data_IF_110021609919
#
_entry.id   IF_110021609919
#
_cell.length_a   1.000
_cell.length_b   1.000
_cell.length_c   1.000
_cell.angle_alpha   90.00
_cell.angle_beta   90.00
_cell.angle_gamma   90.00
#
_symmetry.space_group_name_H-M   'P 1'
#
loop_
_entity.id
_entity.type
_entity.pdbx_description
1 polymer ?
#
# COMPACT_ATOMS: atom_id res chain seq x y z
N UNK A 1 3.72 10.15 18.49
CA UNK A 1 2.70 9.06 17.69
C UNK A 1 1.88 8.70 19.14
N UNK A 2 0.75 8.94 19.41
CA UNK A 2 -0.02 8.58 20.26
C UNK A 2 -0.34 7.66 20.80
N UNK A 3 -0.72 6.70 19.50
CA UNK A 3 -0.70 5.15 19.64
C UNK A 3 0.19 4.50 20.73
N UNK A 4 1.42 4.93 20.65
CA UNK A 4 2.72 4.56 21.61
C UNK A 4 1.97 4.62 22.58
N UNK A 5 1.49 5.93 23.67
CA UNK A 5 1.03 6.20 24.86
C UNK A 5 -0.11 5.87 25.16
N UNK A 6 -0.99 5.87 24.43
CA UNK A 6 -2.44 6.21 24.13
C UNK A 6 -3.43 4.92 23.73
N UNK A 7 -4.33 4.12 24.37
CA UNK A 7 -5.46 3.24 23.78
C UNK A 7 -6.55 4.11 23.85
N UNK A 8 -6.42 5.05 24.65
CA UNK A 8 -8.58 5.17 24.85
C UNK A 8 -8.41 6.94 24.21
N UNK A 9 -9.34 7.21 23.51
CA UNK A 9 -9.58 8.27 23.03
C UNK A 9 -11.23 8.75 23.27
N UNK A 10 -11.22 10.23 24.10
CA UNK A 10 -12.94 10.15 24.40
C UNK A 10 -12.83 11.17 23.16
N UNK A 11 -13.88 11.25 22.66
CA UNK A 11 -14.49 12.53 21.75
C UNK A 11 -15.44 13.29 22.46
N UNK A 12 -14.83 14.41 22.96
CA UNK A 12 -15.74 15.05 23.72
C UNK A 12 -16.97 15.76 22.96
N UNK A 13 -16.56 15.67 21.53
CA UNK A 13 -17.65 16.59 20.24
C UNK A 13 -17.33 15.39 19.10
N UNK A 14 -18.63 14.92 18.80
CA UNK A 14 -18.89 14.36 17.93
C UNK A 14 -18.61 15.29 16.15
N UNK A 15 -18.07 15.30 15.58
CA UNK A 15 -18.01 15.67 14.48
C UNK A 15 -18.67 15.48 13.39
N UNK A 16 -19.57 16.54 12.91
CA UNK A 16 -20.60 15.61 11.59
C UNK A 16 -19.93 15.31 10.33
N UNK A 17 -18.46 15.38 9.74
CA UNK A 17 -17.65 15.16 8.76
C UNK A 17 -17.30 13.68 9.86
N UNK A 18 -17.68 12.26 9.32
CA UNK A 18 -17.26 10.81 9.43
C UNK A 18 -15.59 10.63 9.33
N UNK A 19 -15.50 11.72 8.37
CA UNK A 19 -13.75 11.20 7.71
C UNK A 19 -12.63 11.89 8.80
N UNK A 20 -13.44 12.85 9.71
CA UNK A 20 -12.70 13.59 10.70
C UNK A 20 -13.15 12.68 11.88
N UNK A 21 -13.73 12.10 12.24
CA UNK A 21 -14.00 11.18 13.13
C UNK A 21 -12.91 9.81 13.12
N UNK A 22 -13.03 9.40 11.78
CA UNK A 22 -11.73 8.10 10.85
C UNK A 22 -10.48 8.78 11.28
N UNK A 23 -10.26 10.25 11.10
CA UNK A 23 -8.94 10.74 11.39
C UNK A 23 -8.37 10.79 12.79
N UNK A 24 -9.71 10.50 13.95
CA UNK A 24 -9.50 10.78 15.24
C UNK A 24 -8.98 9.47 15.78
N UNK A 25 -10.06 8.27 15.18
CA UNK A 25 -9.66 7.10 15.92
C UNK A 25 -8.40 6.61 14.78
N UNK A 26 -8.08 6.81 13.92
CA UNK A 26 -6.94 6.85 13.27
C UNK A 26 -5.41 7.01 14.10
N UNK A 27 -5.33 7.80 14.76
CA UNK A 27 -4.67 8.57 15.64
C UNK A 27 -4.29 7.28 16.84
N UNK A 28 -4.90 6.90 17.15
CA UNK A 28 -5.03 5.50 18.53
C UNK A 28 -5.24 4.29 18.01
N UNK A 29 -5.81 4.39 17.09
CA UNK A 29 -6.12 2.74 16.28
C UNK A 29 -5.09 3.26 15.16
N UNK A 30 -4.11 2.53 14.96
CA UNK A 30 -2.58 2.42 14.17
C UNK A 30 -1.67 1.58 14.55
N UNK A 31 -1.18 1.13 13.36
CA UNK A 31 0.15 -0.15 13.41
C UNK A 31 1.01 0.09 14.41
N UNK A 32 1.22 -0.92 15.24
CA UNK A 32 2.07 -0.35 16.44
C UNK A 32 1.22 0.00 17.76
N UNK A 33 -0.24 -0.34 17.74
CA UNK A 33 -0.83 -0.13 18.81
C UNK A 33 -0.68 -1.28 19.68
N UNK A 34 -0.65 -1.37 21.12
CA UNK A 34 -0.12 -2.63 22.11
C UNK A 34 -1.58 -2.89 22.32
N UNK A 35 -2.32 -1.98 22.28
CA UNK A 35 -3.12 -2.54 23.42
C UNK A 35 -4.72 -2.32 22.61
N UNK A 36 -6.10 -2.72 22.59
CA UNK A 36 -7.27 -2.74 21.89
C UNK A 36 -7.33 -1.28 22.49
N UNK A 37 -7.71 -0.33 21.42
CA UNK A 37 -8.10 0.99 21.39
C UNK A 37 -9.76 1.04 21.64
N UNK A 38 -9.41 1.58 22.92
CA UNK A 38 -11.38 1.74 23.56
C UNK A 38 -11.63 3.61 23.07
N UNK A 39 -12.50 3.18 22.33
CA UNK A 39 -13.27 4.90 21.82
C UNK A 39 -14.58 5.24 22.61
N UNK A 40 -14.28 6.52 22.81
CA UNK A 40 -15.48 6.83 24.15
C UNK A 40 -16.48 8.16 23.07
N UNK A 41 -17.27 8.00 23.09
CA UNK A 41 -17.86 9.45 22.28
C UNK A 41 -18.74 9.89 23.91
N UNK A 42 -18.72 11.08 23.83
CA UNK A 42 -20.14 11.49 25.09
C UNK A 42 -20.69 12.15 24.29
N UNK A 43 -22.69 11.25 24.08
CA UNK A 43 -23.29 11.95 23.32
C UNK A 43 -24.25 12.40 24.33
N UNK A 44 -25.43 13.83 24.21
CA UNK A 44 -26.04 14.37 25.01
C UNK A 44 -27.01 13.34 25.55
N UNK A 45 -27.52 13.31 26.33
CA UNK A 45 -28.77 12.97 27.21
C UNK A 45 -29.77 13.50 27.12
N UNK A 46 -30.81 13.02 26.29
CA UNK A 46 -31.72 13.73 25.53
C UNK A 46 -33.14 13.56 26.79
N UNK A 47 -32.54 14.99 27.65
CA UNK A 47 -33.22 15.50 29.22
C UNK A 47 -33.79 16.45 28.11
N UNK A 48 -35.34 16.53 27.91
CA UNK A 48 -36.56 17.39 27.72
C UNK A 48 -36.80 17.91 26.06
N UNK A 49 -38.07 18.56 26.32
CA UNK A 49 -38.71 18.99 25.10
C UNK A 49 -38.16 20.43 24.99
N UNK A 50 -36.44 20.51 24.34
CA UNK A 50 -36.31 21.77 23.82
C UNK A 50 -36.45 21.81 22.01
N UNK A 51 -35.82 23.43 21.92
CA UNK A 51 -35.50 23.36 20.24
C UNK A 51 -34.35 22.30 20.17
N UNK A 52 -33.25 21.99 20.83
CA UNK A 52 -32.24 21.49 20.09
C UNK A 52 -32.59 19.75 20.42
N UNK A 53 -33.51 19.36 21.28
CA UNK A 53 -33.48 18.02 21.75
C UNK A 53 -33.28 17.09 20.32
N UNK A 54 -34.31 17.85 19.16
CA UNK A 54 -34.24 16.49 18.06
C UNK A 54 -32.92 16.61 17.30
N UNK A 55 -31.70 17.17 17.69
CA UNK A 55 -30.32 17.15 17.36
C UNK A 55 -29.54 16.18 17.97
N UNK A 56 -30.33 17.08 19.03
CA UNK A 56 -28.97 15.72 20.04
C UNK A 56 -29.42 14.21 20.43
N UNK A 57 -30.67 13.84 19.82
CA UNK A 57 -31.19 12.79 19.84
C UNK A 57 -30.66 12.02 18.52
N UNK A 58 -30.27 12.98 17.52
CA UNK A 58 -29.71 12.09 16.13
C UNK A 58 -28.12 12.50 16.15
N UNK A 59 -27.36 13.12 17.21
CA UNK A 59 -25.94 12.52 17.41
C UNK A 59 -25.94 11.69 18.07
N UNK A 60 -26.66 11.63 19.09
CA UNK A 60 -26.41 10.28 19.97
C UNK A 60 -26.88 8.67 19.12
N UNK A 61 -27.83 8.72 18.44
CA UNK A 61 -27.88 7.90 17.17
C UNK A 61 -26.74 7.43 16.04
N UNK A 62 -26.65 8.77 15.81
CA UNK A 62 -25.20 8.52 14.92
C UNK A 62 -23.99 8.21 15.57
N UNK A 63 -23.59 8.23 16.87
CA UNK A 63 -22.53 7.83 17.41
C UNK A 63 -22.98 6.65 17.87
N UNK A 64 -24.04 5.97 18.21
CA UNK A 64 -24.37 4.46 18.37
C UNK A 64 -24.27 3.60 17.00
N UNK A 65 -24.88 4.45 15.60
CA UNK A 65 -24.72 3.57 14.79
C UNK A 65 -23.37 3.56 14.28
N UNK A 66 -22.18 4.40 14.49
CA UNK A 66 -21.09 4.73 14.17
C UNK A 66 -20.12 3.08 15.05
N UNK A 67 -20.32 3.60 15.96
CA UNK A 67 -19.72 2.37 17.05
C UNK A 67 -20.30 0.85 16.81
N UNK A 68 -21.45 1.04 16.42
CA UNK A 68 -21.81 -0.52 15.61
C UNK A 68 -21.08 -0.91 14.43
N UNK A 69 -21.33 0.07 13.79
CA UNK A 69 -20.85 -0.22 12.42
C UNK A 69 -19.36 -0.23 12.46
N UNK A 70 -18.28 0.08 13.20
CA UNK A 70 -16.64 0.28 13.70
C UNK A 70 -16.64 -1.10 14.27
N UNK A 71 -17.54 -1.71 14.96
CA UNK A 71 -16.88 -2.75 15.30
C UNK A 71 -17.61 -3.99 14.65
N UNK A 72 -18.42 -4.03 13.28
CA UNK A 72 -18.46 -5.05 12.91
C UNK A 72 -17.81 -5.16 11.25
N UNK A 73 -17.29 -4.20 11.01
CA UNK A 73 -16.95 -3.62 9.36
C UNK A 73 -15.64 -2.93 9.37
N UNK A 74 -14.81 -2.56 11.01
CA UNK A 74 -13.86 -2.24 11.11
C UNK A 74 -13.51 -0.87 10.06
N UNK A 75 -14.92 -0.19 9.41
CA UNK A 75 -14.12 1.20 8.83
C UNK A 75 -16.06 1.88 9.12
N UNK A 76 -15.67 2.96 8.73
CA UNK A 76 -17.10 3.78 8.96
C UNK A 76 -18.08 3.74 7.09
N UNK A 77 -19.22 3.34 7.38
CA UNK A 77 -19.66 3.34 5.77
C UNK A 77 -20.06 4.90 5.52
N UNK A 78 -19.59 4.95 3.69
CA UNK A 78 -19.92 5.84 3.21
C UNK A 78 -21.34 6.51 3.24
N UNK A 79 -22.25 5.85 3.36
CA UNK A 79 -23.70 5.84 3.55
C UNK A 79 -24.23 6.42 4.69
N UNK A 80 -23.26 6.65 5.96
CA UNK A 80 -23.76 7.59 6.93
C UNK A 80 -23.25 9.16 6.38
N UNK A 81 -22.39 9.05 5.50
CA UNK A 81 -22.29 10.32 5.38
C UNK A 81 -22.99 11.33 4.68
N UNK A 82 -23.86 9.93 3.65
CA UNK A 82 -24.94 10.98 3.17
C UNK A 82 -26.37 10.61 3.83
N UNK A 83 -26.24 10.18 5.08
CA UNK A 83 -27.43 10.55 5.98
C UNK A 83 -26.91 11.37 6.76
N UNK A 84 -25.81 11.80 7.27
CA UNK A 84 -25.56 13.03 7.89
C UNK A 84 -25.88 14.42 6.80
N UNK A 85 -25.19 14.11 5.79
CA UNK A 85 -25.15 15.53 4.96
C UNK A 85 -26.62 16.17 4.50
N UNK A 86 -27.41 14.94 4.18
CA UNK A 86 -28.80 15.57 3.95
C UNK A 86 -29.92 15.60 4.62
N UNK A 87 -29.47 15.21 6.26
CA UNK A 87 -29.95 15.88 7.71
C UNK A 87 -29.49 17.88 7.58
N UNK A 88 -28.35 17.58 7.73
CA UNK A 88 -27.66 18.93 8.20
C UNK A 88 -27.79 19.77 7.02
N UNK A 89 -27.89 19.66 5.73
CA UNK A 89 -27.94 20.60 4.69
C UNK A 89 -29.70 20.86 4.03
N UNK A 90 -30.69 20.78 5.34
CA UNK A 90 -31.76 20.83 5.59
C UNK A 90 -32.80 19.87 4.81
N UNK A 91 -32.58 18.49 4.22
CA UNK A 91 -33.31 17.71 3.53
C UNK A 91 -33.63 16.97 4.95
N UNK A 92 -35.20 17.34 4.94
CA UNK A 92 -36.15 16.69 6.57
C UNK A 92 -36.18 15.15 6.02
N UNK A 93 -35.74 14.01 6.79
CA UNK A 93 -36.35 12.59 6.76
C UNK A 93 -38.03 12.95 6.73
N UNK A 94 -38.21 12.88 5.95
CA UNK A 94 -39.67 11.84 6.07
C UNK A 94 -39.34 10.32 7.40
N UNK A 95 -40.33 10.82 8.22
CA UNK A 95 -40.27 9.60 9.00
C UNK A 95 -40.23 8.38 8.18
N UNK A 96 -39.04 7.35 9.15
CA UNK A 96 -38.65 6.59 8.52
C UNK A 96 -39.88 5.70 7.90
N UNK A 97 -40.11 4.81 7.59
CA UNK A 97 -41.41 4.25 7.23
C UNK A 97 -40.60 2.83 8.36
N UNK A 98 -41.66 2.36 9.18
CA UNK A 98 -41.69 1.53 9.71
C UNK A 98 -41.72 0.01 8.70
N UNK A 99 -40.34 -1.14 8.88
CA UNK A 99 -40.37 -1.87 8.48
C UNK A 99 -41.27 -2.30 7.16
N UNK A 100 -40.77 -1.70 5.75
CA UNK A 100 -41.31 -2.16 4.71
C UNK A 100 -39.85 -2.62 3.56
N UNK A 101 -40.30 -3.90 2.69
CA UNK A 101 -38.89 -3.78 2.23
C UNK A 101 -39.05 -2.99 0.54
N UNK A 102 -38.22 -2.11 0.87
CA UNK A 102 -38.05 -0.81 -0.10
C UNK A 102 -37.36 -1.29 -1.48
N UNK A 103 -37.64 -2.30 -2.20
CA UNK A 103 -36.68 -2.78 -3.34
C UNK A 103 -35.82 -1.77 -4.15
N UNK A 104 -36.27 -0.33 -3.95
CA UNK A 104 -35.04 0.71 -4.47
C UNK A 104 -34.10 1.45 -3.30
N UNK A 105 -34.20 0.66 -2.11
CA UNK A 105 -33.54 0.87 -0.97
C UNK A 105 -31.94 -0.56 -1.02
N UNK A 106 -32.61 -1.45 -1.76
CA UNK A 106 -31.72 -3.04 -1.52
C UNK A 106 -30.77 -2.78 -3.34
N UNK A 107 -31.90 -2.27 -4.11
CA UNK A 107 -31.00 -2.01 -5.25
C UNK A 107 -29.89 -0.81 -5.37
N UNK A 108 -30.53 0.37 -4.60
CA UNK A 108 -29.17 1.34 -4.31
C UNK A 108 -28.08 0.65 -3.47
N UNK A 109 -28.06 -0.53 -2.52
CA UNK A 109 -27.45 -0.76 -1.16
C UNK A 109 -26.76 -1.90 -2.50
N UNK A 110 -26.63 -2.55 -3.25
CA UNK A 110 -26.38 -3.60 -4.20
C UNK A 110 -25.35 -3.18 -5.07
N UNK A 111 -26.14 -1.01 -5.71
CA UNK A 111 -24.98 -1.19 -6.81
C UNK A 111 -23.88 -0.88 -5.92
N UNK A 112 -23.98 0.08 -4.43
CA UNK A 112 -22.80 0.33 -3.57
C UNK A 112 -22.16 -1.00 -3.47
N UNK A 113 -22.68 -1.78 -3.12
CA UNK A 113 -21.54 -3.09 -3.16
C UNK A 113 -21.09 -3.58 -4.29
N UNK A 114 -21.76 -3.42 -5.66
CA UNK A 114 -20.82 -3.61 -6.56
C UNK A 114 -19.76 -2.52 -7.10
N UNK A 115 -19.80 -1.68 -6.42
CA UNK A 115 -18.82 -0.25 -7.15
C UNK A 115 -17.53 -0.83 -6.10
N UNK A 116 -17.78 -1.16 -4.71
CA UNK A 116 -16.80 -1.54 -3.58
C UNK A 116 -16.16 -2.59 -4.39
N UNK A 117 -16.80 -3.73 -4.76
CA UNK A 117 -15.99 -5.23 -5.29
C UNK A 117 -15.17 -4.93 -6.35
N UNK A 118 -15.61 -3.16 -7.04
CA UNK A 118 -15.30 -3.65 -8.50
C UNK A 118 -13.62 -2.66 -7.50
N UNK A 119 -13.65 -2.00 -7.10
CA UNK A 119 -12.78 -0.78 -6.50
C UNK A 119 -11.60 -2.04 -5.88
N UNK A 120 -12.31 -3.19 -5.04
CA UNK A 120 -11.39 -3.79 -4.01
C UNK A 120 -10.47 -4.99 -5.65
N UNK A 121 -11.43 -5.18 -6.55
CA UNK A 121 -10.82 -6.26 -7.69
C UNK A 121 -9.78 -5.53 -8.83
N UNK A 122 -9.78 -4.33 -8.20
CA UNK A 122 -8.84 -3.22 -8.84
C UNK A 122 -7.50 -3.47 -8.18
N UNK A 123 -7.99 -2.70 -6.54
CA UNK A 123 -6.63 -2.78 -5.74
C UNK A 123 -5.81 -3.80 -6.24
N UNK A 124 -6.70 -5.12 -5.91
CA UNK A 124 -5.75 -6.46 -6.07
C UNK A 124 -5.50 -7.10 -6.52
N UNK A 125 -5.88 -6.37 -8.42
CA UNK A 125 -4.95 -6.68 -9.76
C UNK A 125 -4.19 -5.75 -9.16
N UNK A 126 -3.78 -4.36 -9.12
CA UNK A 126 -2.64 -3.10 -8.99
C UNK A 126 -1.51 -4.11 -7.69
N UNK A 127 -2.27 -4.49 -6.87
CA UNK A 127 -1.39 -5.16 -5.50
C UNK A 127 -0.33 -6.41 -6.56
N UNK A 128 -1.26 -7.68 -7.02
CA UNK A 128 -0.28 -8.60 -7.74
C UNK A 128 0.03 -8.26 -8.84
N UNK A 129 -0.04 -7.03 -9.57
CA UNK A 129 1.14 -6.37 -10.63
C UNK A 129 2.36 -5.93 -9.70
N UNK A 130 2.20 -5.19 -8.82
CA UNK A 130 3.44 -4.41 -8.16
C UNK A 130 4.23 -5.54 -7.61
N UNK A 131 3.49 -6.64 -7.27
CA UNK A 131 4.29 -7.74 -5.96
C UNK A 131 4.80 -8.56 -7.49
N UNK A 132 4.58 -8.51 -8.35
CA UNK A 132 5.15 -9.41 -9.67
C UNK A 132 6.18 -8.67 -10.02
N UNK A 133 6.21 -7.56 -10.35
CA UNK A 133 7.00 -6.26 -11.01
C UNK A 133 8.28 -5.95 -9.98
N UNK A 134 8.21 -6.67 -8.76
CA UNK A 134 9.20 -6.44 -7.90
C UNK A 134 9.64 -7.51 -7.65
N UNK A 135 9.47 -8.47 -7.70
CA UNK A 135 9.43 -10.26 -7.53
C UNK A 135 9.43 -10.68 -6.57
N UNK A 136 8.87 -9.92 -5.37
CA UNK A 136 8.15 -10.34 -4.53
C UNK A 136 7.52 -11.94 -4.29
N UNK A 137 8.21 -12.80 -4.47
CA UNK A 137 7.69 -14.31 -4.19
C UNK A 137 8.34 -14.69 -2.48
N UNK A 138 7.19 -15.73 -2.24
CA UNK A 138 7.11 -16.61 -1.14
C UNK A 138 8.47 -17.31 -0.73
N UNK A 139 8.95 -17.51 -1.60
CA UNK A 139 10.85 -17.96 -1.61
C UNK A 139 11.73 -16.57 -1.39
N UNK A 140 11.28 -15.46 -2.05
CA UNK A 140 12.08 -14.55 -1.49
C UNK A 140 12.21 -14.04 -0.29
N UNK A 141 10.65 -13.83 0.41
CA UNK A 141 10.89 -14.02 1.62
C UNK A 141 11.25 -14.55 2.31
N UNK A 142 11.30 -16.13 2.59
CA UNK A 142 11.98 -16.68 3.42
C UNK A 142 13.30 -16.82 3.32
N UNK A 143 13.92 -16.54 2.08
CA UNK A 143 15.33 -16.04 1.76
C UNK A 143 16.01 -14.88 2.75
N UNK A 144 15.08 -14.15 2.68
CA UNK A 144 15.48 -12.64 3.31
C UNK A 144 15.48 -13.00 4.98
N UNK A 145 14.27 -13.66 5.39
CA UNK A 145 14.69 -13.58 7.25
C UNK A 145 15.67 -14.80 7.53
N UNK A 146 16.06 -15.94 6.63
CA UNK A 146 16.86 -16.81 6.70
C UNK A 146 18.82 -16.71 6.45
N UNK A 147 18.76 -15.49 5.61
CA UNK A 147 20.07 -14.46 5.33
C UNK A 147 19.90 -14.07 6.73
N UNK A 148 19.12 -13.22 7.36
CA UNK A 148 19.47 -12.26 8.20
C UNK A 148 19.68 -13.15 9.80
N UNK A 149 18.75 -14.37 9.95
CA UNK A 149 18.74 -15.16 10.94
C UNK A 149 20.28 -15.77 10.98
N UNK A 150 21.37 -15.98 10.12
CA UNK A 150 22.68 -16.32 9.92
C UNK A 150 22.91 -15.63 10.02
N UNK A 151 23.77 -14.28 9.28
CA UNK A 151 23.66 -12.85 9.94
C UNK A 151 23.98 -13.11 11.27
N UNK A 152 23.17 -13.35 11.91
CA UNK A 152 22.92 -12.60 13.33
C UNK A 152 23.22 -13.87 14.19
N UNK A 153 24.35 -15.47 13.67
CA UNK A 153 24.32 -16.35 14.28
C UNK A 153 22.83 -17.23 14.86
N UNK A 154 21.68 -16.61 14.22
CA UNK A 154 19.90 -17.60 14.50
C UNK A 154 19.79 -18.83 13.78
N UNK A 155 19.56 -20.07 14.68
CA UNK A 155 18.95 -20.98 13.57
C UNK A 155 18.08 -20.66 12.53
N UNK A 156 18.29 -21.53 11.54
CA UNK A 156 17.49 -20.94 10.41
C UNK A 156 16.01 -21.78 10.55
N UNK A 157 15.13 -20.96 10.02
CA UNK A 157 13.81 -21.34 9.76
C UNK A 157 13.86 -22.90 9.52
N UNK A 158 12.92 -24.04 10.40
CA UNK A 158 12.84 -25.19 10.06
C UNK A 158 10.98 -25.46 9.08
N UNK A 159 11.51 -25.95 7.88
CA UNK A 159 10.60 -26.95 7.30
C UNK A 159 9.57 -27.71 8.25
N UNK A 160 8.16 -27.45 8.34
CA UNK A 160 7.10 -28.59 8.89
C UNK A 160 6.25 -28.40 7.98
N UNK A 161 5.96 -29.76 7.86
CA UNK A 161 3.99 -30.54 7.28
C UNK A 161 3.44 -29.90 7.68
N UNK A 162 2.71 -29.68 6.93
CA UNK A 162 0.80 -29.11 7.41
C UNK A 162 0.26 -29.98 6.28
N UNK A 163 -1.20 -30.50 7.02
CA UNK A 163 -1.94 -31.50 6.82
C UNK A 163 -2.91 -30.45 6.17
N UNK A 164 -3.14 -29.31 6.61
CA UNK A 164 -3.97 -28.03 6.11
C UNK A 164 -3.68 -27.45 5.13
N UNK A 165 -2.51 -27.39 4.65
CA UNK A 165 -2.04 -26.75 2.81
C UNK A 165 -0.78 -27.19 2.59
N UNK A 166 -0.96 -27.13 1.08
CA UNK A 166 0.23 -28.04 0.56
C UNK A 166 1.55 -26.43 -0.23
N UNK A 167 1.23 -25.57 0.66
CA UNK A 167 2.24 -24.42 0.77
C UNK A 167 2.96 -24.88 1.82
N UNK A 168 4.41 -24.23 1.64
CA UNK A 168 5.56 -24.45 2.88
C UNK A 168 5.07 -23.82 3.94
N UNK A 169 5.09 -24.32 4.95
CA UNK A 169 5.09 -23.56 6.68
C UNK A 169 6.37 -24.01 7.03
N UNK A 170 6.98 -23.10 8.50
CA UNK A 170 7.74 -23.00 8.47
C UNK A 170 7.96 -22.73 10.31
N UNK A 171 8.68 -23.42 11.19
CA UNK A 171 8.74 -23.54 12.29
C UNK A 171 9.81 -22.09 12.60
N UNK A 172 9.29 -21.56 13.73
CA UNK A 172 10.23 -20.48 14.23
C UNK A 172 11.14 -20.87 15.25
N UNK A 173 12.13 -21.47 15.25
CA UNK A 173 12.99 -21.91 16.16
C UNK A 173 13.18 -21.01 17.63
N UNK A 174 13.70 -21.45 18.33
CA UNK A 174 14.18 -20.35 19.71
C UNK A 174 14.96 -19.49 19.22
N UNK A 175 14.60 -18.12 19.26
CA UNK A 175 16.03 -17.12 18.95
C UNK A 175 16.18 -16.17 19.99
N UNK A 176 17.57 -15.65 19.86
CA UNK A 176 17.79 -14.72 20.67
C UNK A 176 17.21 -13.60 21.37
N UNK A 177 17.71 -12.80 22.65
CA UNK A 177 16.51 -11.86 22.65
C UNK A 177 16.37 -10.87 22.02
N UNK A 178 17.42 -10.23 21.52
CA UNK A 178 17.23 -9.47 20.51
C UNK A 178 16.39 -9.47 19.02
N UNK A 179 16.13 -11.00 18.82
CA UNK A 179 14.80 -11.30 18.02
C UNK A 179 13.35 -11.38 18.89
N UNK A 180 13.53 -10.80 19.90
CA UNK A 180 11.82 -11.44 20.82
C UNK A 180 10.91 -10.30 20.34
N UNK A 181 11.46 -9.09 19.92
CA UNK A 181 10.03 -8.10 19.13
C UNK A 181 9.68 -8.60 18.09
N UNK A 182 10.97 -9.28 17.21
CA UNK A 182 10.42 -9.95 15.90
C UNK A 182 9.45 -11.11 16.25
N UNK A 183 9.51 -11.52 17.14
CA UNK A 183 8.34 -12.82 17.15
C UNK A 183 7.18 -12.56 18.22
N UNK A 184 7.13 -11.26 18.72
CA UNK A 184 6.31 -11.05 19.34
C UNK A 184 4.60 -11.39 18.42
N UNK A 185 4.00 -11.75 19.09
CA UNK A 185 2.54 -12.19 18.46
C UNK A 185 2.31 -12.96 18.00
N UNK A 186 3.47 -13.94 17.59
CA UNK A 186 3.59 -15.33 17.38
C UNK A 186 3.18 -16.61 18.01
N UNK A 187 2.91 -16.18 19.76
CA UNK A 187 2.37 -17.13 20.91
C UNK A 187 0.68 -16.16 20.48
N UNK A 188 0.22 -17.34 21.25
CA UNK A 188 -1.08 -16.99 21.65
C UNK A 188 -1.66 -16.71 23.15
N UNK A 189 -2.40 -16.05 23.90
CA UNK A 189 -2.75 -16.12 24.95
C UNK A 189 -3.21 -17.17 25.54
N UNK A 190 -3.42 -18.57 24.94
CA UNK A 190 -4.07 -19.83 25.50
C UNK A 190 -2.53 -20.80 25.30
N UNK A 191 -1.62 -20.32 24.55
CA UNK A 191 -0.57 -21.08 24.73
C UNK A 191 1.04 -19.84 24.84
N UNK A 192 0.95 -19.73 26.14
CA UNK A 192 2.51 -18.50 25.72
C UNK A 192 3.51 -19.26 25.30
N UNK A 193 4.22 -18.73 24.84
CA UNK A 193 5.50 -19.01 24.82
C UNK A 193 5.93 -20.12 23.44
N UNK A 194 4.43 -20.73 22.94
CA UNK A 194 4.60 -21.69 21.99
C UNK A 194 4.28 -20.87 20.45
N UNK A 195 5.11 -20.26 19.96
CA UNK A 195 4.94 -19.68 18.37
C UNK A 195 4.65 -20.84 17.57
N UNK A 196 3.33 -19.76 16.61
CA UNK A 196 2.79 -20.66 15.52
C UNK A 196 4.12 -20.68 14.72
N UNK A 197 3.61 -21.74 13.76
CA UNK A 197 4.37 -21.96 12.79
C UNK A 197 4.08 -20.31 11.52
N UNK A 198 4.99 -20.36 10.57
CA UNK A 198 4.94 -19.10 10.08
C UNK A 198 4.76 -19.87 8.47
N UNK A 199 4.16 -18.61 7.49
CA UNK A 199 4.27 -18.87 6.04
C UNK A 199 4.61 -17.61 5.47
N UNK A 200 4.89 -17.62 4.52
CA UNK A 200 5.11 -16.38 3.65
C UNK A 200 4.23 -16.69 1.98
N UNK A 201 3.50 -17.29 1.87
CA UNK A 201 2.37 -17.60 0.80
C UNK A 201 1.08 -17.11 1.68
N UNK A 202 0.74 -16.43 0.94
CA UNK A 202 -0.79 -15.63 1.45
C UNK A 202 -2.03 -16.36 1.48
N UNK A 203 -1.87 -17.37 0.92
CA UNK A 203 -3.28 -18.36 0.84
C UNK A 203 -2.76 -18.98 1.51
N UNK A 204 -2.05 -19.96 2.50
CA UNK A 204 -1.39 -20.72 3.94
C UNK A 204 -2.07 -20.18 5.05
N UNK A 205 -1.96 -18.36 5.36
CA UNK A 205 -1.87 -17.66 5.87
C UNK A 205 -3.18 -17.48 6.16
N UNK A 206 -4.37 -17.93 5.06
CA UNK A 206 -5.49 -17.73 6.02
C UNK A 206 -6.19 -19.09 6.91
N UNK A 207 -4.90 -19.91 6.84
CA UNK A 207 -5.45 -21.02 7.27
C UNK A 207 -5.09 -20.97 8.74
N UNK A 208 -5.76 -21.40 10.00
CA UNK A 208 -5.79 -21.37 11.37
C UNK A 208 -4.93 -21.73 12.02
N UNK A 209 -3.95 -20.91 12.63
CA UNK A 209 -3.01 -21.37 13.28
C UNK A 209 -1.71 -21.39 12.92
N UNK A 210 -1.81 -20.74 11.39
CA UNK A 210 -0.48 -20.36 10.61
C UNK A 210 -0.71 -18.95 10.09
N UNK A 211 0.73 -18.07 10.77
CA UNK A 211 1.08 -16.70 10.30
C UNK A 211 1.69 -16.37 9.48
N UNK A 212 1.09 -15.47 8.25
CA UNK A 212 1.41 -15.05 7.04
C UNK A 212 2.32 -13.86 7.50
N UNK A 213 3.88 -14.49 7.35
CA UNK A 213 4.62 -13.77 7.89
C UNK A 213 5.24 -12.27 6.10
N UNK A 214 3.81 -11.57 6.25
CA UNK A 214 4.05 -10.36 4.99
C UNK A 214 4.86 -9.22 5.21
N UNK A 215 4.98 -8.71 3.82
CA UNK A 215 6.03 -7.22 4.08
C UNK A 215 6.63 -6.25 5.71
N UNK A 216 5.57 -6.01 5.96
CA UNK A 216 5.06 -5.29 7.27
C UNK A 216 5.25 -6.30 8.77
N UNK A 217 5.19 -7.74 8.53
CA UNK A 217 5.59 -8.23 10.12
C UNK A 217 6.71 -8.23 10.83
N UNK A 218 6.61 -8.23 12.09
CA UNK A 218 7.99 -7.68 12.85
C UNK A 218 8.87 -8.55 12.10
N UNK A 219 9.10 -9.91 12.20
CA UNK A 219 9.88 -10.70 11.31
C UNK A 219 10.76 -10.16 10.11
N UNK A 220 9.64 -10.19 9.08
CA UNK A 220 10.36 -9.20 7.84
C UNK A 220 11.29 -8.03 8.06
N UNK A 221 11.11 -7.02 8.67
CA UNK A 221 10.74 -6.23 9.19
C UNK A 221 12.40 -5.88 9.69
N UNK A 222 12.62 -6.88 10.71
CA UNK A 222 13.88 -6.88 11.66
C UNK A 222 14.54 -7.38 10.94
N UNK A 223 14.37 -8.47 9.81
CA UNK A 223 15.33 -9.01 8.57
C UNK A 223 16.03 -8.19 7.61
N UNK A 224 14.75 -7.26 7.15
CA UNK A 224 15.21 -6.20 6.11
C UNK A 224 16.16 -4.90 6.62
N UNK A 225 15.46 -4.77 8.20
CA UNK A 225 16.89 -4.29 8.80
C UNK A 225 18.21 -4.70 8.72
N UNK A 226 18.62 -5.73 9.23
CA UNK A 226 19.54 -6.09 9.03
C UNK A 226 20.38 -6.29 8.19
N UNK A 227 19.62 -6.72 6.79
CA UNK A 227 20.61 -7.39 5.55
C UNK A 227 20.36 -5.59 5.25
N UNK A 228 20.46 -4.36 5.28
CA UNK A 228 20.35 -3.19 4.70
C UNK A 228 21.37 -2.72 6.17
N UNK A 229 21.53 -3.18 6.70
CA UNK A 229 22.12 -2.45 7.73
C UNK A 229 23.86 -3.10 7.19
N UNK A 230 23.56 -4.47 6.92
CA UNK A 230 25.01 -4.97 6.72
C UNK A 230 25.40 -4.47 4.91
N UNK A 231 24.45 -4.21 4.38
CA UNK A 231 24.65 -3.68 3.24
C UNK A 231 25.27 -2.39 2.54
N UNK A 232 25.17 -1.97 3.26
CA UNK A 232 26.21 -0.44 3.72
C UNK A 232 26.78 -0.28 4.65
N UNK A 233 27.59 -1.36 5.63
CA UNK A 233 28.71 -1.44 6.27
C UNK A 233 29.67 -1.71 5.45
N UNK A 234 30.81 -1.41 5.82
CA UNK A 234 32.26 -0.78 5.04
C UNK A 234 32.77 -2.65 5.40
N UNK A 235 32.64 -2.86 6.72
CA UNK A 235 33.32 -4.14 6.92
C UNK A 235 31.55 -5.55 6.97
N UNK A 236 31.20 -5.04 6.38
CA UNK A 236 30.32 -6.41 6.16
C UNK A 236 30.94 -7.55 4.94
N UNK A 237 30.62 -8.68 5.34
CA UNK A 237 30.93 -9.38 4.01
C UNK A 237 30.05 -9.54 2.79
N UNK A 238 29.14 -8.94 3.08
CA UNK A 238 27.65 -8.84 2.18
C UNK A 238 28.12 -7.92 0.81
N UNK A 239 28.38 -8.34 -0.31
CA UNK A 239 28.96 -7.77 -1.44
C UNK A 239 27.68 -7.76 -2.64
N UNK A 240 27.69 -6.94 -2.83
CA UNK A 240 26.29 -6.37 -4.63
C UNK A 240 27.15 -7.08 -5.46
N UNK A 241 28.31 -7.68 -5.68
CA UNK A 241 28.71 -8.21 -6.83
C UNK A 241 29.68 -9.59 -6.18
N UNK A 242 28.62 -10.53 -6.91
CA UNK A 242 29.30 -11.66 -6.82
C UNK A 242 29.44 -12.75 -7.81
N UNK A 243 30.70 -13.69 -7.70
CA UNK A 243 30.96 -13.99 -8.74
C UNK A 243 30.88 -15.83 -8.51
N UNK A 244 30.23 -16.27 -9.58
CA UNK A 244 29.81 -17.67 -9.35
C UNK A 244 30.27 -18.68 -10.45
N UNK A 245 30.69 -19.65 -10.54
CA UNK A 245 30.55 -21.04 -11.68
C UNK A 245 29.55 -21.91 -11.19
N UNK A 246 28.87 -21.61 -12.80
CA UNK A 246 27.75 -22.78 -12.87
C UNK A 246 27.61 -23.70 -13.77
N UNK A 247 27.26 -25.09 -13.34
CA UNK A 247 27.54 -26.02 -14.01
C UNK A 247 26.37 -26.18 -14.91
N UNK A 248 26.77 -26.52 -16.67
CA UNK A 248 25.88 -26.21 -17.42
C UNK A 248 25.23 -25.10 -18.30
N UNK A 249 25.98 -24.18 -17.43
CA UNK A 249 25.94 -22.78 -18.64
C UNK A 249 26.88 -22.92 -19.75
N UNK A 250 26.42 -22.14 -20.59
CA UNK A 250 26.62 -21.84 -22.16
C UNK A 250 27.53 -21.04 -22.72
N UNK A 251 27.01 -20.31 -21.55
CA UNK A 251 27.76 -18.93 -22.10
C UNK A 251 28.41 -17.95 -20.73
N UNK A 252 29.59 -18.15 -20.43
CA UNK A 252 29.73 -16.58 -19.08
C UNK A 252 29.09 -15.87 -19.65
N UNK A 253 28.53 -15.13 -18.52
CA UNK A 253 27.91 -13.58 -18.36
C UNK A 253 27.62 -12.83 -17.26
N UNK A 254 27.59 -11.81 -17.17
CA UNK A 254 27.27 -10.95 -16.26
C UNK A 254 26.14 -10.27 -16.19
N UNK A 255 24.94 -10.91 -15.04
CA UNK A 255 23.24 -10.67 -14.77
C UNK A 255 23.73 -10.00 -14.32
N UNK A 256 22.86 -8.72 -13.89
CA UNK A 256 22.59 -6.97 -13.20
C UNK A 256 20.88 -7.42 -13.08
N UNK A 257 21.01 -7.35 -11.81
CA UNK A 257 19.71 -6.65 -10.95
C UNK A 257 19.24 -5.05 -11.21
N UNK A 258 18.70 -4.52 -11.47
CA UNK A 258 18.01 -3.19 -11.15
C UNK A 258 16.99 -2.87 -11.46
N UNK A 259 17.03 -1.41 -10.88
CA UNK A 259 15.62 -0.71 -10.38
C UNK A 259 15.02 0.41 -11.05
N UNK A 260 14.54 0.57 -11.35
CA UNK A 260 13.98 1.37 -12.27
C UNK A 260 12.29 2.23 -11.67
N UNK A 261 13.06 3.31 -10.78
CA UNK A 261 12.17 4.50 -10.56
C UNK A 261 11.37 5.63 -11.46
N UNK A 262 10.23 5.65 -11.22
CA UNK A 262 9.70 7.06 -12.45
C UNK A 262 9.63 8.17 -11.60
N UNK A 263 9.44 8.72 -11.31
CA UNK A 263 9.62 10.28 -10.84
C UNK A 263 8.68 11.78 -11.00
N UNK A 264 7.53 11.71 -11.01
CA UNK A 264 7.15 12.94 -11.57
C UNK A 264 7.68 13.85 -10.37
N UNK A 265 6.71 15.38 -10.69
CA UNK A 265 6.66 16.23 -10.40
C UNK A 265 6.68 16.74 -8.92
N UNK A 266 7.34 17.31 -7.98
CA UNK A 266 7.62 16.97 -6.73
C UNK A 266 7.81 16.17 -5.90
N UNK A 267 8.40 15.16 -6.21
CA UNK A 267 9.27 14.01 -6.03
C UNK A 267 8.29 12.98 -5.59
N UNK A 268 7.21 12.79 -6.51
CA UNK A 268 6.07 11.86 -6.08
C UNK A 268 6.53 10.19 -7.15
N UNK A 269 6.52 9.04 -6.54
CA UNK A 269 6.99 7.66 -6.94
C UNK A 269 5.75 7.39 -7.53
N UNK A 270 5.88 7.90 -9.39
CA UNK A 270 4.51 7.01 -10.02
C UNK A 270 5.10 5.71 -10.58
N UNK A 271 5.75 5.41 -10.61
CA UNK A 271 6.07 3.88 -10.77
C UNK A 271 7.35 3.21 -10.30
N UNK A 272 7.56 2.01 -10.18
CA UNK A 272 8.93 1.66 -9.59
C UNK A 272 8.81 -0.24 -9.73
N UNK A 273 9.89 -0.25 -10.65
CA UNK A 273 10.08 -2.08 -11.47
C UNK A 273 11.41 -2.11 -10.99
N UNK A 274 11.70 -3.71 -10.39
CA UNK A 274 12.72 -4.19 -10.83
C UNK A 274 13.22 -4.90 -11.82
N UNK A 275 14.30 -4.86 -13.12
CA UNK A 275 14.12 -5.73 -14.15
C UNK A 275 15.47 -6.36 -13.91
N UNK A 276 15.94 -7.60 -15.06
CA UNK A 276 16.94 -8.02 -15.12
C UNK A 276 17.66 -7.40 -16.81
N UNK A 277 18.79 -7.42 -16.26
CA UNK A 277 20.03 -7.07 -17.73
C UNK A 277 21.13 -7.53 -17.67
N UNK A 278 21.50 -7.96 -18.72
CA UNK A 278 22.78 -8.99 -18.88
C UNK A 278 23.79 -8.95 -20.26
N UNK A 279 24.83 -9.47 -19.90
CA UNK A 279 25.85 -9.47 -21.58
C UNK A 279 27.25 -10.41 -21.47
N UNK A 280 26.61 -11.34 -22.36
CA UNK A 280 27.91 -12.32 -22.42
C UNK A 280 29.80 -11.75 -22.12
N UNK A 281 30.36 -12.39 -21.52
CA UNK A 281 31.33 -11.99 -20.76
C UNK A 281 32.04 -11.55 -22.73
N UNK A 282 32.02 -12.58 -23.57
CA UNK A 282 32.40 -12.38 -24.56
C UNK A 282 31.38 -12.52 -25.61
N UNK A 283 31.10 -11.68 -26.47
CA UNK A 283 30.33 -11.86 -27.71
C UNK A 283 28.98 -10.94 -27.17
N UNK A 284 27.47 -11.53 -27.99
CA UNK A 284 26.13 -10.63 -27.87
C UNK A 284 25.66 -10.21 -26.57
N UNK A 285 24.53 -9.88 -26.89
CA UNK A 285 23.52 -10.27 -25.44
C UNK A 285 22.86 -11.61 -25.65
N UNK A 286 22.45 -11.55 -23.78
CA UNK A 286 21.79 -12.72 -23.94
C UNK A 286 20.48 -12.70 -23.74
N UNK A 287 20.03 -14.08 -24.03
CA UNK A 287 18.53 -13.09 -23.62
C UNK A 287 17.91 -13.67 -22.47
N UNK A 288 16.56 -12.84 -22.05
CA UNK A 288 15.93 -12.62 -20.61
C UNK A 288 15.76 -13.61 -19.82
N UNK A 289 15.02 -14.99 -20.37
CA UNK A 289 15.26 -16.13 -19.93
C UNK A 289 16.05 -16.84 -19.14
N UNK A 290 17.12 -16.80 -19.79
CA UNK A 290 18.81 -17.25 -19.48
C UNK A 290 19.14 -16.55 -17.82
N UNK A 291 18.62 -15.27 -17.88
CA UNK A 291 19.35 -14.30 -16.88
C UNK A 291 18.47 -14.87 -15.78
N UNK A 292 17.54 -15.14 -15.61
CA UNK A 292 16.45 -15.52 -14.96
C UNK A 292 17.12 -16.67 -13.96
N UNK A 293 17.33 -17.76 -15.04
CA UNK A 293 18.32 -18.75 -14.71
C UNK A 293 19.05 -18.35 -13.83
N UNK A 294 19.86 -17.97 -14.76
CA UNK A 294 21.21 -17.33 -14.14
C UNK A 294 21.14 -17.06 -12.22
N UNK A 295 20.25 -16.04 -12.86
CA UNK A 295 19.65 -15.39 -11.15
C UNK A 295 18.98 -16.14 -10.24
N UNK A 296 18.30 -16.96 -10.56
CA UNK A 296 17.52 -18.18 -9.79
C UNK A 296 18.50 -19.33 -9.15
N UNK A 297 19.31 -19.65 -10.04
CA UNK A 297 20.06 -20.80 -9.89
C UNK A 297 21.38 -19.91 -9.14
N UNK A 298 21.89 -18.43 -8.96
CA UNK A 298 22.89 -17.91 -8.29
C UNK A 298 22.38 -17.79 -6.64
N UNK A 299 21.26 -17.58 -6.74
CA UNK A 299 20.48 -17.85 -5.11
C UNK A 299 20.80 -19.64 -4.53
N UNK A 300 20.71 -20.38 -4.81
CA UNK A 300 20.27 -21.82 -4.94
C UNK A 300 21.94 -22.32 -4.49
N UNK A 301 22.10 -22.54 -2.80
CA UNK A 301 23.49 -22.60 -2.45
C UNK A 301 24.30 -23.90 -3.60
N UNK A 302 23.05 -25.20 -3.22
CA UNK A 302 23.32 -26.35 -4.33
C UNK A 302 23.51 -26.16 -5.57
N UNK A 303 23.32 -25.54 -6.00
CA UNK A 303 23.29 -24.78 -8.03
C UNK A 303 24.36 -24.04 -8.44
N UNK A 304 25.41 -23.37 -7.42
CA UNK A 304 26.93 -22.95 -7.81
C UNK A 304 28.05 -23.43 -7.00
N UNK A 305 28.81 -23.09 -7.24
CA UNK A 305 29.89 -22.65 -6.44
C UNK A 305 30.56 -21.53 -6.78
N UNK A 306 31.21 -20.82 -5.80
CA UNK A 306 32.34 -19.65 -5.70
C UNK A 306 33.28 -19.69 -6.31
N UNK A 307 33.74 -18.58 -7.15
CA UNK A 307 34.68 -18.71 -8.56
C UNK A 307 35.79 -18.44 -7.24
N UNK A 308 36.75 -19.28 -8.04
CA UNK A 308 38.01 -18.90 -6.82
C UNK A 308 38.75 -17.46 -7.54
N UNK A 309 39.84 -17.59 -6.47
CA UNK A 309 40.24 -16.20 -6.84
C UNK A 309 41.12 -16.03 -7.51
N UNK A 310 41.99 -16.75 -8.33
CA UNK A 310 42.12 -16.65 -10.06
C UNK A 310 41.23 -16.22 -10.98
N UNK A 311 39.85 -17.05 -10.76
CA UNK A 311 38.80 -16.70 -11.42
C UNK A 311 38.16 -15.50 -11.17
N UNK A 312 38.11 -14.79 -10.47
CA UNK A 312 37.73 -13.15 -9.71
C UNK A 312 38.91 -12.10 -10.27
N UNK A 313 40.02 -12.73 -10.39
CA UNK A 313 40.95 -11.83 -11.04
C UNK A 313 41.03 -11.70 -12.05
N UNK A 314 40.96 -12.55 -12.81
CA UNK A 314 40.54 -12.02 -14.36
C UNK A 314 38.80 -11.73 -14.57
N UNK A 315 38.09 -11.97 -14.11
CA UNK A 315 36.56 -11.04 -14.19
C UNK A 315 36.91 -9.51 -13.74
N UNK A 316 37.78 -9.22 -12.94
CA UNK A 316 37.73 -8.26 -12.34
C UNK A 316 39.37 -7.36 -13.39
N UNK A 317 39.56 -8.27 -13.60
CA UNK A 317 40.67 -7.18 -15.31
C UNK A 317 39.62 -6.79 -16.28
N UNK A 318 39.06 -8.06 -16.66
CA UNK A 318 38.23 -8.06 -17.90
C UNK A 318 36.95 -6.53 -17.59
N UNK A 319 36.55 -6.46 -16.41
CA UNK A 319 35.72 -5.27 -15.46
C UNK A 319 36.48 -3.99 -15.76
N UNK A 320 37.83 -3.92 -15.51
CA UNK A 320 38.83 -2.83 -15.56
C UNK A 320 39.33 -2.58 -16.51
N UNK A 321 39.69 -3.67 -17.64
CA UNK A 321 40.08 -3.51 -18.78
C UNK A 321 39.42 -2.25 -19.99
N UNK A 322 39.84 -0.81 -20.01
CA UNK A 322 38.65 0.03 -20.59
C UNK A 322 37.51 -0.12 -20.75
N UNK A 323 37.02 -0.71 -19.61
CA UNK A 323 35.71 -0.64 -19.23
C UNK A 323 34.95 -1.27 -20.04
N UNK A 324 35.08 -1.90 -21.09
CA UNK A 324 34.12 -2.55 -22.11
C UNK A 324 33.30 -3.08 -21.81
N UNK A 325 33.56 -4.64 -20.85
CA UNK A 325 32.21 -5.03 -20.15
C UNK A 325 31.10 -4.46 -19.44
N UNK A 326 32.07 -3.49 -18.36
CA UNK A 326 31.39 -2.69 -17.64
C UNK A 326 30.36 -1.32 -18.54
N UNK A 327 30.66 -0.64 -19.76
CA UNK A 327 30.32 0.17 -20.78
C UNK A 327 28.70 -1.11 -21.15
N UNK A 328 29.29 -2.15 -21.46
CA UNK A 328 28.25 -2.86 -22.25
C UNK A 328 27.51 -3.25 -21.31
N UNK A 329 27.28 -3.50 -20.20
CA UNK A 329 26.44 -3.73 -19.43
C UNK A 329 25.46 -2.29 -19.14
N UNK A 330 26.05 -1.04 -18.59
CA UNK A 330 25.45 -0.64 -18.75
C UNK A 330 24.42 0.07 -19.50
N UNK A 331 25.01 0.41 -21.02
CA UNK A 331 24.38 0.41 -22.03
C UNK A 331 23.21 -0.57 -22.12
N UNK A 332 23.07 -1.54 -21.84
CA UNK A 332 22.37 -2.98 -22.22
C UNK A 332 21.04 -2.23 -20.93
N UNK A 333 21.30 -2.02 -19.52
CA UNK A 333 20.45 -1.88 -18.64
C UNK A 333 19.77 -0.21 -18.95
N UNK A 334 20.35 0.31 -19.73
CA UNK A 334 19.98 2.29 -20.09
C UNK A 334 19.47 1.92 -20.87
N UNK A 335 18.93 0.99 -22.10
CA UNK A 335 18.23 0.29 -23.27
C UNK A 335 17.34 -0.32 -22.79
N UNK A 336 17.19 -1.24 -22.00
CA UNK A 336 15.86 -2.08 -21.37
C UNK A 336 15.35 -1.06 -20.68
N UNK A 337 15.93 -0.25 -19.31
CA UNK A 337 15.30 0.54 -18.72
C UNK A 337 14.64 2.01 -19.60
N UNK A 338 14.55 2.55 -20.43
CA UNK A 338 14.08 2.94 -21.69
C UNK A 338 12.91 2.24 -22.25
N UNK A 339 13.29 0.98 -22.64
CA UNK A 339 12.26 0.38 -23.26
C UNK A 339 10.79 0.00 -21.94
N UNK A 340 11.11 -0.07 -21.16
CA UNK A 340 10.15 -0.09 -19.95
C UNK A 340 9.17 0.86 -19.49
N UNK A 341 10.49 1.91 -19.69
CA UNK A 341 9.82 3.13 -19.57
C UNK A 341 8.40 4.03 -20.43
N UNK A 342 8.68 3.38 -22.07
CA UNK A 342 7.85 3.94 -22.80
C UNK A 342 6.77 2.85 -22.85
N UNK A 343 6.93 1.58 -22.24
CA UNK A 343 5.69 0.37 -21.99
C UNK A 343 5.00 1.12 -20.41
N UNK A 344 5.72 2.00 -19.51
CA UNK A 344 4.96 2.38 -18.48
C UNK A 344 3.86 3.70 -18.87
N UNK A 345 4.62 4.54 -19.91
CA UNK A 345 3.50 5.99 -20.34
C UNK A 345 2.35 5.57 -20.85
N UNK A 346 2.10 5.06 -21.03
CA UNK A 346 0.67 4.51 -21.43
C UNK A 346 -0.53 4.59 -20.26
N UNK A 347 0.38 3.55 -19.04
CA UNK A 347 -0.64 3.20 -18.30
C UNK A 347 -0.15 4.31 -17.12
N UNK A 348 0.51 5.07 -17.12
CA UNK A 348 0.63 6.90 -16.38
C UNK A 348 -0.27 7.75 -16.88
N UNK A 349 -1.20 7.60 -18.65
CA UNK A 349 -1.41 8.73 -19.08
C UNK A 349 -3.20 7.74 -18.96
N UNK A 350 -3.49 6.55 -18.64
CA UNK A 350 -4.28 6.42 -18.36
C UNK A 350 -4.82 6.41 -16.82
N UNK A 351 -3.60 6.55 -15.72
CA UNK A 351 -3.86 6.63 -14.85
C UNK A 351 -4.43 8.15 -14.30
N UNK A 352 -3.61 9.04 -15.03
CA UNK A 352 -3.83 10.33 -15.17
C UNK A 352 -5.15 10.33 -14.89
N UNK A 353 -5.60 10.31 -16.10
CA UNK A 353 -6.83 10.66 -17.01
C UNK A 353 -7.86 9.76 -15.51
N UNK A 354 -7.86 8.56 -15.63
CA UNK A 354 -8.81 8.28 -14.23
C UNK A 354 -8.35 9.00 -13.56
N UNK A 355 -7.56 9.99 -12.45
CA UNK A 355 -7.69 10.45 -11.48
C UNK A 355 -8.11 12.17 -11.78
N UNK A 356 -8.31 12.65 -13.26
CA UNK A 356 -9.45 13.41 -13.85
C UNK A 356 -10.58 13.41 -13.55
N UNK A 357 -10.79 12.08 -13.97
CA UNK A 357 -12.40 11.96 -14.67
C UNK A 357 -12.63 11.32 -12.68
N UNK A 358 -12.25 11.31 -11.92
CA UNK A 358 -11.93 11.15 -10.10
C UNK A 358 -12.39 12.46 -9.76
N UNK A 359 -11.62 13.92 -10.42
CA UNK A 359 -11.92 14.83 -9.29
C UNK A 359 -12.69 15.81 -10.30
N UNK A 360 -13.40 15.36 -11.57
CA UNK A 360 -14.55 15.80 -12.32
C UNK A 360 -15.98 15.05 -11.92
N UNK A 361 -15.91 13.89 -11.33
CA UNK A 361 -17.23 12.99 -10.76
C UNK A 361 -17.51 13.88 -9.55
N UNK A 362 -16.32 14.04 -8.33
CA UNK A 362 -16.26 14.93 -7.29
C UNK A 362 -16.70 16.29 -7.55
N UNK A 363 -16.38 16.97 -8.28
CA UNK A 363 -17.36 18.33 -8.23
C UNK A 363 -18.23 18.34 -8.72
N UNK A 364 -18.89 17.64 -9.80
CA UNK A 364 -20.32 17.64 -10.44
C UNK A 364 -20.91 17.31 -9.39
N UNK A 365 -20.48 15.61 -8.53
CA UNK A 365 -21.58 15.47 -7.17
C UNK A 365 -21.89 16.56 -6.16
N UNK A 366 -20.73 17.30 -6.33
CA UNK A 366 -20.50 18.89 -5.40
C UNK A 366 -21.43 19.47 -5.53
N UNK A 367 -21.56 19.73 -6.99
CA UNK A 367 -21.97 21.11 -7.30
C UNK A 367 -23.71 20.86 -7.50
N UNK A 368 -23.88 19.48 -7.75
CA UNK A 368 -25.10 18.87 -7.98
C UNK A 368 -25.80 19.36 -6.06
N UNK A 369 -24.99 18.51 -5.25
CA UNK A 369 -25.97 18.39 -3.84
C UNK A 369 -26.14 20.35 -3.95
N UNK A 370 -24.89 21.16 -3.90
CA UNK A 370 -24.92 22.53 -3.73
C UNK A 370 -26.30 22.97 -4.47
N UNK A 371 -26.58 23.00 -5.68
CA UNK A 371 -27.60 23.53 -6.28
C UNK A 371 -29.08 22.70 -6.21
N UNK A 372 -28.62 21.56 -5.56
CA UNK A 372 -30.48 21.14 -5.26
C UNK A 372 -30.74 21.64 -3.70
N UNK A 373 -29.45 22.03 -3.02
CA UNK A 373 -29.74 22.40 -1.48
C UNK A 373 -30.38 23.82 -1.58
N UNK A 374 -29.75 24.85 -2.60
CA UNK A 374 -30.19 25.94 -2.86
C UNK A 374 -31.75 25.99 -3.18
N UNK A 375 -31.94 25.46 -4.21
CA UNK A 375 -33.10 25.05 -5.02
C UNK A 375 -34.48 24.65 -3.69
N UNK A 376 -34.37 23.68 -2.89
CA UNK A 376 -34.36 23.77 -1.83
C UNK A 376 -34.91 24.79 -1.00
N UNK A 377 -33.61 25.54 -0.17
CA UNK A 377 -34.10 26.62 0.43
C UNK A 377 -34.64 28.19 -0.03
N UNK A 378 -34.90 28.11 -1.57
CA UNK A 378 -35.32 29.34 -2.55
C UNK A 378 -37.02 28.29 -1.82
N UNK A 379 -37.68 27.39 -2.08
CA UNK A 379 -38.71 26.43 -2.69
C UNK A 379 -39.01 27.27 -0.99
N UNK A 380 -38.47 26.96 -0.09
CA UNK A 380 -39.26 27.21 1.36
C UNK A 380 -39.18 28.46 1.52
N UNK A 381 -38.55 29.30 1.21
CA UNK A 381 -38.83 30.64 1.26
C UNK A 381 -39.54 31.46 0.67
N UNK A 382 -40.03 30.90 -0.27
CA UNK A 382 -41.30 31.44 -1.14
C UNK A 382 -42.84 30.43 -0.72
N UNK A 383 -42.30 29.38 -0.01
CA UNK A 383 -43.82 28.74 0.73
C UNK A 383 -44.16 29.53 2.00
N UNK A 384 -42.79 30.20 2.86
CA UNK A 384 -43.11 30.83 3.90
C UNK A 384 -43.08 32.18 3.48
N UNK A 385 -43.18 32.97 2.77
CA UNK A 385 -43.79 34.00 2.13
C UNK A 385 -45.05 34.48 1.76
N UNK A 386 -45.51 33.25 1.39
CA UNK A 386 -47.19 32.68 1.18
C UNK A 386 -48.00 32.29 2.74
N UNK A 387 -47.22 31.92 3.47
CA UNK A 387 -47.37 31.92 5.44
C UNK A 387 -47.26 32.90 6.06
N UNK A 388 -47.95 34.12 6.42
CA UNK A 388 -47.38 35.03 7.17
C UNK A 388 -47.30 34.86 8.12
N UNK A 389 -45.71 35.52 8.08
CA UNK A 389 -44.50 35.95 9.33
C UNK A 389 -44.45 35.33 10.71
N UNK A 390 -44.14 33.89 10.46
CA UNK A 390 -44.00 33.13 11.65
C UNK A 390 -42.42 32.94 12.59
N UNK A 391 -41.69 34.07 11.01
CA UNK A 391 -40.01 33.92 11.56
C UNK A 391 -39.40 35.26 12.41
N UNK A 392 -38.69 35.06 13.47
CA UNK A 392 -38.03 35.85 14.48
C UNK A 392 -37.15 36.31 13.06
N UNK A 393 -36.80 37.94 13.26
CA UNK A 393 -35.92 38.88 12.45
C UNK A 393 -34.19 38.02 12.74
N UNK A 394 -33.95 37.62 13.22
CA UNK A 394 -32.66 36.73 13.43
C UNK A 394 -32.49 35.26 12.51
N UNK A 395 -33.82 34.73 12.58
CA UNK A 395 -33.81 33.42 11.77
C UNK A 395 -33.82 33.63 10.07
N UNK A 396 -34.25 34.89 9.84
CA UNK A 396 -34.30 35.40 8.35
C UNK A 396 -33.12 35.70 7.87
N UNK A 397 -32.09 36.45 9.16
CA UNK A 397 -30.86 36.94 8.76
C UNK A 397 -30.12 35.77 8.39
N UNK A 398 -30.23 34.81 9.47
CA UNK A 398 -29.57 33.51 9.49
C UNK A 398 -29.70 32.89 7.76
N UNK A 399 -30.82 32.71 7.72
CA UNK A 399 -30.87 31.81 6.27
C UNK A 399 -30.12 32.53 5.09
N UNK A 400 -30.57 34.07 4.85
CA UNK A 400 -29.54 35.22 3.72
C UNK A 400 -28.52 34.83 3.68
N UNK A 401 -27.40 34.60 5.23
CA UNK A 401 -26.37 34.27 5.09
C UNK A 401 -26.00 32.78 4.77
N UNK A 402 -26.81 32.42 4.93
CA UNK A 402 -26.38 30.38 4.19
C UNK A 402 -26.27 30.61 2.66
N UNK A 403 -27.56 30.98 2.36
CA UNK A 403 -27.89 30.91 1.03
C UNK A 403 -26.76 31.79 0.29
N UNK A 404 -26.17 33.16 0.63
CA UNK A 404 -25.48 33.54 -0.04
C UNK A 404 -23.83 32.81 0.34
N UNK A 405 -23.70 32.17 1.57
CA UNK A 405 -22.71 31.29 1.54
C UNK A 405 -22.68 30.30 0.68
N UNK A 406 -23.61 29.43 0.22
CA UNK A 406 -23.83 28.41 -0.85
C UNK A 406 -23.40 28.84 -2.15
N UNK A 407 -24.21 29.85 -2.09
CA UNK A 407 -24.01 30.90 -3.72
C UNK A 407 -22.52 30.86 -3.95
N UNK A 408 -21.34 31.59 -3.07
CA UNK A 408 -20.05 32.01 -3.27
C UNK A 408 -19.60 31.04 -3.20
N UNK A 409 -19.88 29.50 -2.74
CA UNK A 409 -19.40 28.42 -2.70
C UNK A 409 -19.59 27.80 -4.13
N UNK A 410 -20.14 27.86 -5.02
CA UNK A 410 -21.08 27.24 -6.04
C UNK A 410 -20.17 28.12 -6.73
N UNK A 411 -20.03 29.68 -7.10
CA UNK A 411 -19.27 30.49 -7.84
C UNK A 411 -17.68 29.87 -7.90
N UNK A 412 -17.24 29.67 -6.48
CA UNK A 412 -16.49 29.68 -6.27
C UNK A 412 -15.67 28.06 -6.84
N UNK A 413 -16.44 27.23 -7.14
CA UNK A 413 -16.45 25.86 -7.20
C UNK A 413 -15.92 25.35 -8.47
N UNK A 414 -16.01 25.89 -9.72
CA UNK A 414 -15.12 25.90 -10.95
C UNK A 414 -13.52 26.54 -10.98
N UNK A 415 -13.47 27.40 -9.92
CA UNK A 415 -11.83 27.98 -9.56
C UNK A 415 -11.36 26.48 -9.09
N UNK A 416 -11.61 26.18 -8.14
CA UNK A 416 -11.14 25.06 -7.29
C UNK A 416 -10.98 23.45 -7.86
N UNK A 417 -11.60 23.18 -9.03
CA UNK A 417 -12.13 21.86 -9.87
C UNK A 417 -10.62 22.75 -10.79
N UNK A 418 -10.37 23.64 -11.60
CA UNK A 418 -9.32 23.84 -12.64
C UNK A 418 -8.22 23.92 -11.80
N UNK A 419 -8.11 24.21 -10.44
CA UNK A 419 -6.53 23.99 -9.56
C UNK A 419 -6.21 22.57 -9.30
N UNK A 420 -7.49 22.01 -8.95
CA UNK A 420 -7.41 20.60 -8.88
C UNK A 420 -6.81 19.72 -9.94
N UNK A 421 -7.15 19.82 -11.39
CA UNK A 421 -6.92 19.49 -12.34
C UNK A 421 -5.92 19.47 -12.48
N UNK A 422 -5.53 21.08 -12.91
CA UNK A 422 -3.93 21.33 -12.68
C UNK A 422 -2.81 20.61 -11.84
N UNK A 423 -3.12 20.24 -10.35
CA UNK A 423 -2.43 19.95 -9.71
C UNK A 423 -2.51 18.07 -10.02
N UNK A 424 -3.55 17.52 -10.37
CA UNK A 424 -3.54 15.87 -10.81
C UNK A 424 -2.55 15.92 -12.05
N UNK A 425 -2.50 16.56 -12.91
CA UNK A 425 -1.99 16.77 -14.51
C UNK A 425 -0.29 17.34 -14.09
N UNK A 426 0.32 18.03 -13.27
CA UNK A 426 1.40 18.30 -12.40
C UNK A 426 2.02 17.40 -12.17
N UNK A 427 1.22 16.53 -11.62
CA UNK A 427 2.16 15.11 -10.41
C UNK A 427 2.45 14.44 -12.23
N UNK A 428 1.72 14.43 -13.02
CA UNK A 428 2.47 13.46 -14.07
C UNK A 428 2.82 13.96 -15.05
N UNK A 429 3.61 15.41 -14.96
CA UNK A 429 4.57 15.64 -16.05
C UNK A 429 6.13 16.00 -15.32
N UNK A 430 7.27 15.99 -16.51
CA UNK A 430 8.16 15.88 -16.23
C UNK A 430 8.65 14.60 -15.46
N UNK A 431 8.02 13.65 -16.02
CA UNK A 431 8.71 12.24 -14.90
C UNK A 431 10.21 11.67 -16.04
N UNK A 432 10.61 11.72 -14.71
CA UNK A 432 12.11 11.61 -14.31
C UNK A 432 12.30 10.08 -13.77
N UNK A 433 13.38 9.26 -15.19
CA UNK A 433 13.37 8.26 -14.82
C UNK A 433 15.24 7.76 -13.64
N UNK A 434 14.99 6.92 -12.91
CA UNK A 434 15.65 6.65 -11.99
C UNK A 434 16.44 5.28 -12.25
N UNK A 435 17.45 5.02 -12.59
CA UNK A 435 18.20 3.38 -12.47
C UNK A 435 19.08 3.31 -11.91
N UNK A 436 19.10 2.03 -11.24
CA UNK A 436 20.00 1.98 -9.82
C UNK A 436 20.08 0.32 -10.34
N UNK A 437 21.81 0.20 -10.16
CA UNK A 437 22.11 -1.47 -10.00
C UNK A 437 21.80 -2.22 -8.31
N UNK A 438 21.31 -2.84 -8.20
CA UNK A 438 20.91 -3.67 -7.10
C UNK A 438 22.02 -4.60 -6.92
N UNK A 439 22.02 -5.36 -7.72
CA UNK A 439 22.72 -6.57 -7.56
C UNK A 439 23.88 -6.93 -8.77
N UNK A 440 24.86 -7.74 -9.07
CA UNK A 440 25.55 -8.35 -10.35
C UNK A 440 26.12 -9.34 -9.55
N UNK A 441 25.85 -10.37 -10.76
CA UNK A 441 26.20 -11.37 -10.81
C UNK A 441 27.21 -12.08 -11.83
N UNK A 442 28.38 -11.86 -11.68
CA UNK A 442 29.23 -12.19 -12.68
C UNK A 442 29.27 -13.96 -13.09
N UNK A 443 28.61 -14.99 -13.51
CA UNK A 443 28.55 -16.44 -14.14
C UNK A 443 29.23 -16.97 -14.96
N UNK A 444 30.31 -17.87 -14.51
CA UNK A 444 31.13 -18.36 -15.15
C UNK A 444 30.72 -20.04 -15.82
N UNK A 445 31.58 -20.04 -16.53
CA UNK A 445 30.98 -21.52 -17.06
C UNK A 445 32.05 -22.45 -16.27
N UNK A 446 31.60 -23.82 -16.23
CA UNK A 446 33.07 -24.84 -15.85
C UNK A 446 34.13 -24.13 -17.04
N UNK A 447 34.13 -24.67 -18.02
CA UNK A 447 35.30 -24.50 -19.15
C UNK A 447 36.31 -23.18 -18.56
N UNK A 448 35.08 -22.41 -18.89
CA UNK A 448 36.23 -20.65 -18.81
C UNK A 448 36.89 -20.95 -17.05
N UNK A 449 35.99 -21.33 -15.81
CA UNK A 449 36.53 -21.13 -15.03
C UNK A 449 37.81 -22.07 -14.90
N UNK A 450 38.06 -22.97 -15.46
CA UNK A 450 38.86 -24.19 -15.42
C UNK A 450 39.88 -23.21 -16.44
N UNK A 451 39.70 -22.96 -17.24
CA UNK A 451 40.55 -22.25 -18.01
C UNK A 451 41.62 -21.08 -17.62
N UNK A 452 41.01 -20.02 -16.90
CA UNK A 452 41.54 -19.10 -16.25
C UNK A 452 42.38 -19.32 -14.86
N UNK A 453 41.82 -20.43 -14.08
CA UNK A 453 42.58 -21.18 -12.82
C UNK A 453 43.64 -22.17 -13.58
N UNK A 454 44.11 -21.91 -14.66
CA UNK A 454 45.24 -22.80 -15.36
C UNK A 454 46.33 -21.72 -15.76
N UNK A 455 46.04 -20.70 -15.61
CA UNK A 455 46.34 -19.35 -16.91
C UNK A 455 47.36 -18.43 -15.33
N UNK A 456 47.02 -18.85 -14.16
CA UNK A 456 47.84 -18.11 -13.27
C UNK A 456 48.90 -19.05 -12.35
#
# INVERSE_FOLDING_TARGET
>A
DLQTYCHRLVNFDVPFNPSRLEQRVGRIDRYGQRETPAIFYLAPVATGKGLYAGHQDFLGRLAEKIATETRDLGAVNPLIDEQITTRFLGRSLRKAPARGHDEKAIDSALAGSGRLNQQLTALARGYKRTKADMHLTPQAGRRVVDEALTMTHQPPLEEVGSELTDASVFAVPDLARSWQDAVAGLDTRLQPGRLRPVTFNEEAGRVPGIVHVHLGHPLMRKSTRILRANLFSPHSEVNRVTAVVLPGLEHSCAASMSRLVLVGRGGLRLHEQVFVTGVRLRGHRIAEETLHEVLDRSLDPGSYRLAGPEVRSHLAALWNDGGHLRTRLVEETARRAQSLQAGVHQSLDERCQADLDRVHGIFAAFRANLTDSLAHLHAQEREQQAMLDLWSGEQRQQRARDIRAMEDRLENLAGEETREEAAVRSRYEDVRPYVSSVALVLAVTEEDAETWGRQS
#
